data_IF_046325256294
#
_entry.id   IF_046325256294
#
_cell.length_a   1.000
_cell.length_b   1.000
_cell.length_c   1.000
_cell.angle_alpha   90.00
_cell.angle_beta   90.00
_cell.angle_gamma   90.00
#
_symmetry.space_group_name_H-M   'P 1'
#
loop_
_entity.id
_entity.type
_entity.pdbx_description
1 polymer ?
#
# COMPACT_ATOMS: atom_id res chain seq x y z
N UNK A 1 -10.08 2.11 1.15
CA UNK A 1 -8.65 1.84 1.84
C UNK A 1 -8.69 2.89 2.82
N UNK A 2 -8.35 3.66 2.35
CA UNK A 2 -7.81 5.64 3.49
C UNK A 2 -9.47 5.74 4.66
N UNK A 3 -10.69 5.96 3.50
CA UNK A 3 -11.84 5.68 4.65
C UNK A 3 -12.04 4.82 6.05
N UNK A 4 -11.68 3.64 5.51
CA UNK A 4 -11.99 2.40 6.09
C UNK A 4 -11.01 2.51 7.18
N UNK A 5 -9.66 2.44 7.07
CA UNK A 5 -8.78 3.06 7.85
C UNK A 5 -8.99 4.03 9.14
N UNK A 6 -9.34 5.32 7.99
CA UNK A 6 -9.50 6.73 9.26
C UNK A 6 -10.99 6.14 10.18
N UNK A 7 -12.09 5.26 9.25
CA UNK A 7 -13.49 5.07 10.71
C UNK A 7 -13.28 4.13 11.38
N UNK A 8 -12.03 3.01 11.27
CA UNK A 8 -11.70 1.99 12.25
C UNK A 8 -10.91 2.76 13.21
N UNK A 9 -9.73 3.41 12.78
CA UNK A 9 -9.00 4.40 13.76
C UNK A 9 -9.73 5.64 15.10
N UNK A 10 -11.00 6.38 13.97
CA UNK A 10 -11.71 6.86 15.09
C UNK A 10 -12.30 6.13 16.25
N UNK A 11 -13.22 5.10 15.58
CA UNK A 11 -13.83 3.76 16.59
C UNK A 11 -13.07 3.31 17.69
N UNK A 12 -11.90 2.87 17.15
CA UNK A 12 -10.69 2.67 18.11
C UNK A 12 -10.67 3.78 19.47
N UNK A 13 -10.29 5.01 18.38
CA UNK A 13 -9.72 5.79 19.43
C UNK A 13 -10.95 6.34 20.49
N UNK A 14 -12.23 6.72 20.10
CA UNK A 14 -13.44 6.76 21.02
C UNK A 14 -14.09 5.97 21.35
N UNK A 15 -14.76 4.64 20.72
CA UNK A 15 -15.89 3.77 21.06
C UNK A 15 -14.80 2.90 22.27
N UNK A 16 -13.57 2.69 22.41
CA UNK A 16 -13.07 1.72 23.41
C UNK A 16 -12.97 2.39 24.61
N UNK A 17 -13.36 1.88 25.34
CA UNK A 17 -13.69 2.55 26.92
C UNK A 17 -12.47 2.23 28.07
N UNK A 18 -12.02 3.58 28.47
CA UNK A 18 -10.62 3.64 29.53
C UNK A 18 -11.86 3.48 31.14
N UNK A 19 -11.71 1.84 31.53
CA UNK A 19 -12.01 1.62 32.87
C UNK A 19 -10.88 2.06 33.88
N UNK A 20 -10.95 2.48 35.37
CA UNK A 20 -9.88 2.77 35.70
C UNK A 20 -9.70 1.28 36.42
N UNK A 21 -10.69 0.49 36.69
CA UNK A 21 -10.41 -0.99 36.85
C UNK A 21 -9.85 -1.37 35.49
N UNK A 22 -9.82 -0.88 34.58
CA UNK A 22 -9.12 -1.79 33.46
C UNK A 22 -7.69 -2.68 33.50
N UNK A 23 -7.63 -3.17 32.34
CA UNK A 23 -5.83 -3.53 31.86
C UNK A 23 -4.93 -2.22 32.33
N UNK A 24 -4.10 -1.77 32.44
CA UNK A 24 -3.22 -0.77 32.38
C UNK A 24 -2.61 -1.56 31.35
N UNK A 25 -2.26 0.20 30.59
CA UNK A 25 -2.04 0.44 29.44
C UNK A 25 -2.63 0.35 28.19
N UNK A 26 -3.80 0.08 27.83
CA UNK A 26 -5.01 0.10 27.41
C UNK A 26 -5.20 1.17 26.06
N UNK A 27 -4.30 2.50 26.51
CA UNK A 27 -4.24 3.50 25.80
C UNK A 27 -2.95 3.38 24.87
N UNK A 28 -1.45 2.45 25.25
CA UNK A 28 -0.65 2.15 23.83
C UNK A 28 -0.96 1.12 23.44
N UNK A 29 -2.01 0.16 24.17
CA UNK A 29 -2.69 -0.87 23.08
C UNK A 29 -3.60 -0.30 21.79
N UNK A 30 -4.63 0.88 22.18
CA UNK A 30 -4.97 1.65 20.89
C UNK A 30 -4.05 2.36 20.14
N UNK A 31 -2.84 3.00 20.87
CA UNK A 31 -1.71 3.46 20.08
C UNK A 31 -1.07 2.56 18.97
N UNK A 32 -1.14 0.99 19.64
CA UNK A 32 -0.12 -0.11 18.75
C UNK A 32 -1.50 -0.63 17.16
N UNK A 33 -2.66 -0.35 17.92
CA UNK A 33 -3.63 -0.85 17.22
C UNK A 33 -3.81 -0.33 15.75
N UNK A 34 -3.75 1.14 16.29
CA UNK A 34 -3.68 2.75 15.28
C UNK A 34 -2.46 2.25 14.21
N UNK A 35 -1.21 1.88 14.96
CA UNK A 35 0.16 2.05 14.22
C UNK A 35 -0.34 0.73 13.56
N UNK A 36 -0.77 -0.32 13.82
CA UNK A 36 -0.56 -1.63 12.12
C UNK A 36 -2.05 -1.14 11.94
N UNK A 37 -2.61 -0.44 11.72
CA UNK A 37 -3.53 0.39 10.58
C UNK A 37 -2.43 0.96 9.07
N UNK A 38 -1.78 1.95 9.93
CA UNK A 38 -0.93 2.44 9.32
C UNK A 38 -0.06 1.34 8.16
N UNK A 39 0.56 0.30 9.46
CA UNK A 39 1.57 -0.91 9.16
C UNK A 39 0.84 -1.27 7.65
N UNK A 40 -0.71 -1.98 8.32
CA UNK A 40 -0.80 -2.38 6.98
C UNK A 40 -0.98 -1.35 5.41
N UNK A 41 -1.53 -0.11 5.91
CA UNK A 41 -0.79 0.04 4.29
C UNK A 41 0.46 0.55 3.99
N UNK A 42 1.43 0.72 4.08
CA UNK A 42 2.68 0.54 4.14
C UNK A 42 3.06 -0.47 3.68
N UNK A 43 2.42 -1.71 4.09
CA UNK A 43 2.67 -3.05 3.97
C UNK A 43 2.46 -3.31 2.34
N UNK A 44 1.01 -3.17 2.41
CA UNK A 44 0.15 -3.22 1.07
C UNK A 44 1.00 -2.27 0.62
N UNK A 45 1.66 -0.92 0.03
CA UNK A 45 2.94 -0.50 -0.64
C UNK A 45 3.64 -1.45 -1.43
N UNK A 46 4.47 -1.65 -0.24
CA UNK A 46 5.74 -2.63 -0.41
C UNK A 46 5.34 -3.94 -1.22
N UNK A 47 3.83 -4.92 -1.05
CA UNK A 47 3.38 -5.62 -1.60
C UNK A 47 3.19 -5.42 -2.98
N UNK A 48 2.29 -4.45 -3.37
CA UNK A 48 2.35 -3.99 -4.73
C UNK A 48 3.39 -3.56 -5.31
N UNK A 49 4.71 -2.79 -4.74
CA UNK A 49 5.96 -2.89 -5.76
C UNK A 49 7.46 -4.15 -5.24
N UNK A 50 6.62 -5.36 -5.01
CA UNK A 50 6.86 -6.74 -4.92
C UNK A 50 8.31 -6.95 -4.30
N UNK A 51 8.17 -5.89 -3.26
CA UNK A 51 9.03 -5.39 -1.87
C UNK A 51 8.46 -6.26 -0.76
N UNK A 52 9.03 -7.69 -0.48
CA UNK A 52 8.82 -8.38 0.75
C UNK A 52 9.30 -8.30 1.86
N UNK A 53 8.82 -8.51 2.88
CA UNK A 53 9.68 -8.21 4.12
C UNK A 53 8.80 -7.37 5.52
N UNK A 54 9.57 -7.29 6.29
CA UNK A 54 9.30 -6.46 7.74
C UNK A 54 10.58 -5.35 7.68
N UNK A 55 11.82 -5.37 7.38
CA UNK A 55 12.88 -4.94 7.49
C UNK A 55 13.17 -3.37 6.92
N UNK A 56 12.22 -2.51 6.42
CA UNK A 56 11.46 -1.37 5.68
C UNK A 56 11.63 -0.35 6.98
N UNK A 57 12.25 0.59 6.38
CA UNK A 57 12.61 1.77 7.27
C UNK A 57 11.23 2.69 7.97
N UNK A 58 10.08 2.71 7.04
CA UNK A 58 8.53 3.01 7.14
C UNK A 58 8.31 1.80 8.25
N UNK A 59 8.05 0.81 8.05
CA UNK A 59 7.48 -0.39 8.91
C UNK A 59 8.15 -0.39 10.58
N UNK A 60 9.47 0.13 10.36
CA UNK A 60 10.18 -0.05 11.57
C UNK A 60 9.20 1.23 13.00
N UNK A 61 8.87 0.42 13.62
CA UNK A 61 8.30 0.95 15.23
C UNK A 61 6.91 1.44 14.52
N UNK A 62 6.51 1.14 13.64
CA UNK A 62 4.81 0.90 13.20
C UNK A 62 4.58 -0.68 13.95
N UNK A 63 5.26 -1.49 13.57
CA UNK A 63 5.27 -3.07 13.93
C UNK A 63 5.88 -3.11 15.46
N UNK A 64 4.81 -4.13 15.84
CA UNK A 64 5.08 -4.44 17.63
C UNK A 64 6.61 -4.88 17.48
N UNK A 65 7.26 -4.45 18.44
CA UNK A 65 8.67 -5.34 18.62
C UNK A 65 8.34 -7.11 18.74
N UNK A 66 7.19 -7.30 18.82
CA UNK A 66 6.66 -8.88 19.25
C UNK A 66 6.37 -9.24 17.97
N UNK A 67 6.07 -8.56 17.06
CA UNK A 67 5.76 -9.42 15.64
C UNK A 67 6.73 -10.23 15.10
N UNK A 68 6.37 -11.34 15.08
CA UNK A 68 6.65 -12.27 14.14
C UNK A 68 5.96 -12.83 13.29
N UNK A 69 6.47 -12.83 11.60
CA UNK A 69 5.52 -12.99 10.42
C UNK A 69 5.56 -14.50 10.22
N UNK A 70 4.45 -15.06 9.40
CA UNK A 70 4.18 -16.52 9.91
C UNK A 70 5.05 -16.97 8.98
N UNK A 71 6.11 -17.95 8.96
CA UNK A 71 6.92 -18.73 8.68
C UNK A 71 6.26 -19.96 8.39
N UNK A 72 6.19 -20.07 6.75
CA UNK A 72 5.69 -21.84 6.48
C UNK A 72 7.16 -22.46 5.41
N UNK A 73 7.49 -23.65 5.72
CA UNK A 73 8.33 -24.17 5.63
C UNK A 73 7.86 -24.53 3.96
N UNK A 74 7.00 -24.43 3.69
CA UNK A 74 6.45 -24.99 2.05
C UNK A 74 5.70 -23.85 1.42
N UNK A 75 5.96 -22.43 0.87
CA UNK A 75 5.29 -21.69 0.21
C UNK A 75 5.72 -21.91 -1.40
N UNK A 76 5.15 -22.78 -2.61
CA UNK A 76 4.61 -22.59 -3.64
C UNK A 76 4.80 -20.94 -4.06
N UNK A 77 3.88 -20.40 -3.66
CA UNK A 77 3.69 -19.06 -3.53
C UNK A 77 5.40 -17.67 -3.67
N UNK A 78 6.21 -18.62 -2.93
CA UNK A 78 7.74 -18.25 -3.37
C UNK A 78 8.39 -18.36 -4.87
N UNK A 79 7.82 -19.45 -5.28
CA UNK A 79 8.50 -20.20 -7.04
C UNK A 79 7.41 -19.38 -7.62
N UNK A 80 6.58 -19.15 -7.12
CA UNK A 80 5.66 -18.36 -8.54
C UNK A 80 5.98 -16.52 -8.53
N UNK A 81 5.96 -16.42 -7.52
CA UNK A 81 7.09 -14.98 -7.68
C UNK A 81 8.00 -14.02 -7.74
N UNK A 82 9.06 -15.33 -7.46
CA UNK A 82 10.35 -16.24 -8.20
C UNK A 82 10.17 -15.67 -9.68
N UNK A 83 9.14 -16.37 -10.29
CA UNK A 83 9.10 -17.09 -11.72
C UNK A 83 9.05 -15.77 -12.18
N UNK A 84 7.91 -14.35 -11.80
CA UNK A 84 7.84 -12.96 -11.93
C UNK A 84 8.38 -12.55 -12.32
N UNK A 85 10.08 -12.11 -11.10
CA UNK A 85 11.16 -11.28 -10.97
C UNK A 85 12.27 -11.43 -12.65
N UNK A 86 12.32 -13.00 -12.62
CA UNK A 86 13.34 -13.50 -14.30
C UNK A 86 12.51 -12.69 -15.46
N UNK A 87 11.42 -12.35 -14.95
CA UNK A 87 11.27 -11.51 -16.71
C UNK A 87 11.20 -10.01 -16.99
N UNK A 88 11.56 -9.69 -16.08
CA UNK A 88 11.57 -8.23 -15.56
C UNK A 88 12.53 -7.50 -15.60
N UNK A 89 13.52 -8.30 -15.10
CA UNK A 89 15.35 -7.30 -14.70
C UNK A 89 16.53 -7.12 -15.80
N UNK A 90 16.43 -5.66 -16.09
CA UNK A 90 17.01 -5.14 -16.86
C UNK A 90 17.64 -4.11 -16.13
N UNK A 91 17.54 -3.72 -14.90
CA UNK A 91 18.22 -2.84 -14.31
C UNK A 91 18.52 -3.23 -12.54
N UNK A 92 19.76 -3.28 -12.35
CA UNK A 92 20.35 -3.61 -11.27
C UNK A 92 20.73 -2.70 -10.24
N UNK A 93 20.36 -2.99 -8.86
CA UNK A 93 21.34 -2.16 -8.03
C UNK A 93 20.56 -1.26 -7.01
N UNK A 94 19.62 -2.42 -6.05
CA UNK A 94 19.70 -2.53 -5.23
C UNK A 94 19.12 -4.14 -4.23
N UNK A 95 20.01 -4.99 -4.44
CA UNK A 95 19.18 -6.04 -4.27
C UNK A 95 19.52 -6.42 -2.28
N UNK A 96 18.93 -5.49 -1.70
CA UNK A 96 18.45 -6.08 -0.46
C UNK A 96 18.32 -7.28 -0.25
N UNK A 97 18.85 -8.01 0.55
CA UNK A 97 19.38 -9.19 1.06
C UNK A 97 18.06 -9.81 1.34
N UNK A 98 17.38 -10.88 0.63
CA UNK A 98 16.23 -11.44 0.47
C UNK A 98 16.38 -12.45 1.71
N UNK A 99 15.64 -12.32 3.20
CA UNK A 99 15.49 -12.82 3.93
C UNK A 99 13.78 -13.24 3.95
N UNK A 100 13.16 -13.07 2.91
CA UNK A 100 12.00 -13.60 2.85
C UNK A 100 11.87 -14.81 2.06
N UNK A 101 12.05 -15.47 1.62
CA UNK A 101 11.86 -17.10 1.68
C UNK A 101 10.95 -17.93 1.89
N UNK A 102 10.46 -17.37 2.94
CA UNK A 102 9.74 -18.33 4.17
C UNK A 102 8.31 -17.99 4.56
N UNK A 103 7.96 -16.35 3.99
CA UNK A 103 6.31 -15.98 4.02
C UNK A 103 5.47 -16.77 3.48
N UNK A 104 4.53 -17.03 4.11
CA UNK A 104 3.29 -18.17 3.61
C UNK A 104 2.41 -17.17 3.18
N UNK A 105 2.22 -15.98 3.61
CA UNK A 105 1.12 -14.99 3.97
C UNK A 105 1.79 -13.40 3.24
N UNK A 106 0.47 -12.56 2.55
CA UNK A 106 0.88 -11.60 2.14
C UNK A 106 1.52 -10.77 3.79
N UNK A 107 2.19 -9.74 3.68
CA UNK A 107 2.04 -9.41 5.07
C UNK A 107 0.99 -8.52 5.55
N UNK A 108 0.28 -6.91 4.65
CA UNK A 108 -0.86 -7.00 4.95
C UNK A 108 -1.88 -7.85 5.89
N UNK A 109 -2.13 -8.94 5.02
CA UNK A 109 -3.24 -10.18 5.39
C UNK A 109 -2.98 -10.71 7.54
N UNK A 110 -1.45 -10.68 7.31
CA UNK A 110 -0.92 -11.15 8.58
C UNK A 110 -1.62 -9.84 9.78
N UNK A 111 -0.84 -8.07 8.84
CA UNK A 111 -1.08 -7.19 10.05
C UNK A 111 -2.84 -7.23 10.39
N UNK A 112 -3.68 -7.61 9.16
CA UNK A 112 -4.99 -7.49 9.79
C UNK A 112 -5.47 -9.04 10.66
N UNK A 113 -4.89 -9.84 10.40
CA UNK A 113 -5.33 -11.24 11.66
C UNK A 113 -4.83 -10.88 12.80
N UNK A 114 -3.82 -10.13 12.71
CA UNK A 114 -3.64 -9.38 14.42
C UNK A 114 -4.55 -8.22 15.27
N UNK A 115 -5.15 -7.30 13.89
CA UNK A 115 -5.47 -6.57 14.30
C UNK A 115 -7.13 -7.47 14.44
N UNK A 116 -8.05 -8.34 13.58
CA UNK A 116 -8.64 -8.83 14.10
C UNK A 116 -9.03 -9.57 15.38
N UNK A 117 -7.35 -10.09 15.97
CA UNK A 117 -7.30 -10.64 17.29
C UNK A 117 -7.70 -9.56 18.65
N UNK A 118 -7.25 -8.58 18.14
CA UNK A 118 -7.31 -7.34 19.17
C UNK A 118 -8.39 -6.77 19.01
N UNK A 119 -9.02 -6.63 18.31
CA UNK A 119 -10.98 -6.58 18.49
C UNK A 119 -11.79 -6.91 19.36
N UNK A 120 -11.52 -9.01 18.70
CA UNK A 120 -12.11 -10.02 19.38
C UNK A 120 -11.40 -9.64 21.20
N UNK A 121 -10.47 -9.35 21.60
CA UNK A 121 -9.59 -9.52 22.61
C UNK A 121 -10.21 -8.31 23.38
N UNK A 122 -10.54 -7.18 22.93
CA UNK A 122 -11.18 -5.60 23.39
C UNK A 122 -12.86 -6.08 23.96
N UNK A 123 -13.00 -6.83 23.04
CA UNK A 123 -15.01 -6.93 23.17
C UNK A 123 -15.18 -8.40 24.44
N UNK A 124 -14.21 -8.89 24.42
CA UNK A 124 -13.91 -9.93 25.40
C UNK A 124 -13.77 -9.34 27.23
N UNK A 125 -13.19 -8.10 26.65
CA UNK A 125 -12.95 -7.62 28.32
C UNK A 125 -13.93 -6.77 28.24
N UNK A 126 -15.37 -6.48 27.76
CA UNK A 126 -15.82 -5.45 27.83
C UNK A 126 -15.73 -3.81 27.51
N UNK A 127 -14.73 -4.09 26.84
CA UNK A 127 -14.21 -2.48 26.51
C UNK A 127 -14.84 -1.62 25.37
N UNK A 128 -15.22 -2.29 24.47
CA UNK A 128 -15.82 -2.06 23.13
C UNK A 128 -17.75 -2.74 23.39
N UNK A 129 -18.41 -1.93 22.57
CA UNK A 129 -19.78 -2.38 22.77
C UNK A 129 -19.89 -2.64 21.27
N UNK A 130 -20.59 -3.52 21.30
CA UNK A 130 -21.24 -4.68 19.70
C UNK A 130 -21.15 -3.76 18.71
N UNK A 131 -22.27 -2.68 19.00
CA UNK A 131 -22.42 -1.85 17.33
C UNK A 131 -21.07 -1.38 16.85
N UNK A 132 -20.00 -0.72 17.90
CA UNK A 132 -18.82 -0.63 17.45
C UNK A 132 -17.71 -1.47 17.11
N UNK A 133 -17.59 -2.65 17.66
CA UNK A 133 -16.75 -3.65 16.99
C UNK A 133 -17.64 -4.16 15.54
N UNK A 134 -18.55 -4.27 15.82
CA UNK A 134 -19.30 -4.35 14.38
C UNK A 134 -18.75 -3.48 13.10
N UNK A 135 -18.81 -2.60 13.09
CA UNK A 135 -18.36 -1.18 12.89
C UNK A 135 -16.55 -1.35 12.11
N UNK A 136 -15.99 -1.96 13.29
CA UNK A 136 -14.47 -2.38 13.09
C UNK A 136 -14.46 -3.38 12.20
N UNK A 137 -14.77 -4.75 12.21
CA UNK A 137 -15.07 -5.63 11.53
C UNK A 137 -15.31 -5.65 10.31
N UNK A 138 -16.28 -4.73 9.52
CA UNK A 138 -16.65 -4.14 8.52
C UNK A 138 -15.63 -3.47 7.89
N UNK A 139 -14.81 -2.39 8.46
CA UNK A 139 -14.04 -1.35 8.20
C UNK A 139 -12.59 -2.15 7.34
N UNK A 140 -12.24 -3.37 8.53
CA UNK A 140 -11.25 -4.26 8.40
C UNK A 140 -11.40 -5.40 7.21
N UNK A 141 -12.59 -5.68 7.03
CA UNK A 141 -13.06 -6.29 5.50
C UNK A 141 -13.19 -5.64 4.46
N UNK A 142 -13.48 -4.07 5.12
CA UNK A 142 -13.28 -3.68 3.30
C UNK A 142 -11.58 -3.02 2.73
N UNK A 143 -11.35 -3.04 4.22
CA UNK A 143 -9.85 -3.21 3.88
C UNK A 143 -8.97 -4.11 3.10
N UNK A 144 -9.31 -5.40 3.67
CA UNK A 144 -8.94 -6.67 2.70
C UNK A 144 -9.79 -6.87 1.66
N UNK A 145 -10.65 -6.44 1.26
CA UNK A 145 -11.13 -6.07 0.21
C UNK A 145 -10.44 -5.22 -0.66
N UNK A 146 -9.88 -4.23 -0.33
CA UNK A 146 -9.22 -3.09 -0.96
C UNK A 146 -7.74 -3.98 -1.58
N UNK A 147 -7.30 -4.39 -0.31
CA UNK A 147 -5.98 -4.94 -0.71
C UNK A 147 -6.29 -6.16 -1.64
N UNK A 148 -6.94 -7.11 -1.73
CA UNK A 148 -7.17 -8.13 -2.86
C UNK A 148 -7.69 -7.75 -4.29
N UNK A 149 -8.22 -6.14 -4.60
CA UNK A 149 -8.71 -5.55 -5.68
C UNK A 149 -7.18 -5.00 -5.90
N UNK A 150 -6.41 -4.99 -5.57
CA UNK A 150 -4.86 -4.22 -5.92
C UNK A 150 -4.19 -5.51 -6.11
N UNK A 151 -4.20 -6.78 -5.15
CA UNK A 151 -3.42 -7.83 -5.81
C UNK A 151 -3.84 -8.15 -6.95
N UNK A 152 -5.50 -8.04 -7.48
CA UNK A 152 -5.64 -8.31 -8.78
C UNK A 152 -5.22 -7.90 -9.70
N UNK A 153 -5.35 -6.44 -9.26
CA UNK A 153 -4.66 -5.63 -10.77
C UNK A 153 -3.07 -5.63 -10.72
N UNK A 154 -2.48 -6.08 -10.06
CA UNK A 154 -1.28 -6.55 -10.10
C UNK A 154 -0.84 -7.48 -10.76
N UNK A 155 -1.63 -9.03 -10.49
CA UNK A 155 -1.54 -10.42 -10.75
C UNK A 155 -2.33 -10.06 -12.42
N UNK A 156 -2.94 -9.41 -12.73
CA UNK A 156 -3.69 -9.35 -13.57
C UNK A 156 -2.60 -8.31 -14.69
N UNK A 157 -1.32 -8.54 -15.26
CA UNK A 157 -0.63 -8.16 -16.14
C UNK A 157 -1.29 -8.33 -17.65
N UNK A 158 -0.80 -7.83 -18.85
CA UNK A 158 -0.92 -7.86 -19.89
C UNK A 158 0.06 -9.10 -20.29
N UNK A 159 -0.20 -9.96 -21.12
CA UNK A 159 0.50 -11.25 -21.40
C UNK A 159 1.90 -10.40 -21.95
N UNK A 160 3.18 -10.90 -21.30
CA UNK A 160 4.23 -10.87 -22.22
C UNK A 160 4.55 -10.87 -23.67
N UNK A 161 4.00 -11.91 -24.32
CA UNK A 161 4.03 -12.28 -25.36
C UNK A 161 3.55 -11.34 -26.19
N UNK A 162 2.40 -10.44 -25.39
CA UNK A 162 1.63 -9.59 -26.51
C UNK A 162 2.44 -8.29 -26.70
N UNK A 163 2.96 -8.01 -25.40
CA UNK A 163 3.76 -6.68 -25.63
C UNK A 163 4.83 -6.74 -26.72
N UNK A 164 5.73 -8.11 -26.91
CA UNK A 164 6.61 -7.89 -27.30
C UNK A 164 6.16 -7.80 -28.83
N UNK A 165 5.12 -8.82 -28.63
CA UNK A 165 4.65 -8.95 -30.57
C UNK A 165 4.10 -7.46 -31.01
N UNK A 166 3.62 -7.05 -30.15
CA UNK A 166 2.95 -5.03 -30.42
C UNK A 166 4.30 -4.59 -30.83
N UNK A 167 5.35 -4.64 -30.26
CA UNK A 167 6.83 -3.56 -30.61
C UNK A 167 7.51 -4.47 -31.84
N UNK A 168 7.32 -5.74 -31.96
CA UNK A 168 8.06 -6.39 -33.28
C UNK A 168 7.04 -5.73 -34.76
N UNK A 169 5.76 -5.67 -34.30
CA UNK A 169 5.02 -5.29 -35.52
C UNK A 169 5.16 -4.12 -36.17
N UNK A 170 4.82 -3.63 -35.00
CA UNK A 170 5.48 -1.47 -35.14
C UNK A 170 6.53 -1.63 -35.50
N UNK A 171 7.68 -2.05 -35.37
CA UNK A 171 8.59 -1.49 -35.84
C UNK A 171 8.38 -2.20 -37.34
N UNK A 172 8.24 -3.50 -37.61
CA UNK A 172 8.27 -3.88 -38.32
C UNK A 172 7.15 -2.88 -39.95
N UNK A 173 6.07 -2.50 -39.44
CA UNK A 173 5.66 -1.14 -39.99
C UNK A 173 6.06 -0.18 -40.59
N UNK A 174 6.67 0.31 -39.54
CA UNK A 174 8.11 1.66 -39.78
C UNK A 174 8.72 1.59 -40.52
N UNK A 175 8.96 0.19 -40.78
CA UNK A 175 10.48 -0.30 -41.54
C UNK A 175 9.70 -0.44 -42.61
N UNK A 176 8.74 -0.72 -43.67
CA UNK A 176 8.18 -1.12 -44.69
C UNK A 176 7.32 0.34 -44.97
N UNK A 177 6.64 1.09 -43.93
CA UNK A 177 6.43 2.00 -44.32
C UNK A 177 7.19 3.78 -45.65
N UNK A 178 8.07 3.48 -45.71
CA UNK A 178 8.79 4.63 -46.93
C UNK A 178 9.42 4.04 -47.97
N UNK A 179 9.09 2.32 -48.02
CA UNK A 179 8.81 1.77 -49.43
C UNK A 179 7.74 1.70 -50.56
N UNK A 180 6.83 1.74 -49.57
CA UNK A 180 5.33 1.64 -49.93
C UNK A 180 5.07 3.13 -50.97
N UNK A 181 5.36 4.16 -49.74
CA UNK A 181 4.75 6.02 -50.22
C UNK A 181 5.95 6.93 -50.68
N UNK A 182 7.29 6.31 -50.84
CA UNK A 182 7.87 6.83 -51.80
C UNK A 182 8.00 7.06 -53.18
N UNK A 183 7.60 6.06 -53.78
CA UNK A 183 7.12 6.72 -55.20
C UNK A 183 5.62 7.85 -55.14
N UNK A 184 4.85 8.33 -54.09
CA UNK A 184 4.14 8.93 -54.75
C UNK A 184 4.41 10.70 -54.21
N UNK A 185 5.03 10.72 -52.86
CA UNK A 185 5.91 11.77 -52.22
C UNK A 185 7.34 12.20 -52.16
N UNK A 186 7.78 10.95 -52.67
CA UNK A 186 9.48 11.49 -52.86
C UNK A 186 10.08 11.82 -51.75
N UNK A 187 10.93 12.85 -51.88
CA UNK A 187 11.27 13.76 -50.44
C UNK A 187 10.56 13.66 -49.59
N UNK A 188 9.02 13.87 -49.79
CA UNK A 188 8.58 14.46 -48.27
C UNK A 188 8.02 13.36 -47.30
N UNK A 189 8.60 11.72 -47.86
CA UNK A 189 8.81 10.75 -47.61
C UNK A 189 9.14 10.38 -45.88
N UNK A 190 10.44 11.39 -46.30
CA UNK A 190 11.22 11.19 -44.70
C UNK A 190 10.55 11.64 -43.46
N UNK A 191 10.20 12.82 -43.73
CA UNK A 191 9.66 13.81 -42.54
C UNK A 191 7.91 13.52 -42.59
N UNK A 192 7.48 12.92 -43.20
CA UNK A 192 5.84 11.79 -43.62
C UNK A 192 6.07 10.98 -42.36
N UNK A 193 7.16 9.47 -42.70
CA UNK A 193 7.49 8.93 -42.08
C UNK A 193 8.30 8.93 -40.61
N UNK A 194 8.95 10.22 -40.36
CA UNK A 194 9.43 10.58 -38.95
C UNK A 194 8.22 10.89 -38.16
N UNK A 195 7.68 11.45 -38.70
CA UNK A 195 6.06 12.13 -38.01
C UNK A 195 5.37 10.76 -37.46
N UNK A 196 5.03 9.58 -38.64
CA UNK A 196 4.38 8.64 -38.28
C UNK A 196 5.59 7.43 -37.28
N UNK A 197 6.28 7.62 -37.41
CA UNK A 197 6.94 6.81 -36.12
C UNK A 197 6.88 7.23 -35.10
N UNK A 198 7.11 8.61 -35.04
CA UNK A 198 6.97 9.68 -33.65
C UNK A 198 6.00 9.31 -32.70
N UNK A 199 4.50 9.55 -33.92
CA UNK A 199 3.24 9.45 -33.04
C UNK A 199 3.21 7.99 -32.77
N UNK A 200 3.37 6.91 -33.65
CA UNK A 200 2.75 5.56 -33.31
C UNK A 200 3.99 5.24 -31.92
N UNK A 201 5.43 5.04 -31.94
CA UNK A 201 6.46 4.47 -31.01
C UNK A 201 6.10 5.69 -29.60
N UNK A 202 5.63 7.07 -30.04
CA UNK A 202 5.28 7.73 -29.03
C UNK A 202 4.08 7.38 -28.10
N UNK A 203 2.65 6.47 -28.63
CA UNK A 203 1.52 6.20 -28.61
C UNK A 203 2.26 4.61 -27.50
N UNK A 204 3.05 3.95 -28.08
CA UNK A 204 3.13 2.79 -27.69
C UNK A 204 4.37 2.46 -25.82
N UNK A 205 5.05 4.14 -26.22
CA UNK A 205 5.59 4.31 -24.93
C UNK A 205 5.33 4.72 -23.51
N UNK A 206 3.94 5.76 -24.16
CA UNK A 206 2.92 5.56 -23.44
C UNK A 206 1.93 4.86 -22.73
N UNK A 207 1.70 3.28 -23.45
CA UNK A 207 0.91 2.61 -23.37
C UNK A 207 2.20 1.76 -21.94
N UNK A 208 3.56 1.43 -22.68
CA UNK A 208 4.06 0.51 -21.55
C UNK A 208 4.06 1.59 -20.04
N UNK A 209 4.12 2.78 -20.09
CA UNK A 209 4.09 3.33 -18.89
C UNK A 209 3.03 3.26 -17.55
N UNK A 210 1.68 3.47 -18.71
CA UNK A 210 0.50 2.85 -17.73
C UNK A 210 0.07 1.64 -17.29
N UNK A 211 0.75 0.83 -17.84
CA UNK A 211 0.47 -0.42 -17.51
C UNK A 211 0.64 -1.31 -16.39
N UNK A 212 2.01 -0.13 -15.20
CA UNK A 212 2.62 -0.46 -14.25
C UNK A 212 2.63 0.18 -13.26
N UNK A 213 1.25 0.91 -13.06
CA UNK A 213 0.52 2.01 -11.96
C UNK A 213 1.52 2.08 -10.61
N UNK A 214 2.09 1.12 -9.97
CA UNK A 214 2.53 0.34 -9.12
C UNK A 214 3.93 1.42 -8.59
N UNK A 215 4.54 1.76 -9.76
CA UNK A 215 5.87 1.22 -9.71
C UNK A 215 6.52 2.67 -8.94
N UNK A 216 7.77 3.17 -10.01
CA UNK A 216 8.20 4.26 -9.46
C UNK A 216 8.76 5.43 -10.61
N UNK A 217 7.73 5.26 -11.30
CA UNK A 217 7.52 6.20 -12.09
C UNK A 217 7.06 7.39 -12.40
N UNK A 218 7.50 8.45 -12.82
CA UNK A 218 7.11 9.81 -12.46
C UNK A 218 5.33 9.52 -12.10
N UNK A 219 4.60 9.31 -13.25
CA UNK A 219 3.50 8.60 -13.69
C UNK A 219 2.90 7.92 -13.15
N UNK A 220 3.28 6.71 -12.14
CA UNK A 220 2.79 6.08 -11.47
C UNK A 220 1.84 6.93 -10.11
N UNK A 221 1.06 5.97 -9.31
CA UNK A 221 0.69 6.14 -8.23
C UNK A 221 1.33 6.78 -7.46
N UNK A 222 1.77 7.60 -6.50
CA UNK A 222 2.46 8.11 -5.56
C UNK A 222 1.80 7.48 -4.36
N UNK A 223 2.16 6.59 -3.88
CA UNK A 223 1.82 5.44 -2.99
C UNK A 223 2.68 6.03 -1.90
N UNK A 224 3.54 6.88 -1.77
CA UNK A 224 4.52 6.68 -0.68
C UNK A 224 3.58 8.57 0.04
N UNK A 225 3.04 9.35 -0.60
CA UNK A 225 2.45 10.25 -0.32
C UNK A 225 1.20 10.27 0.35
N UNK A 226 0.46 9.05 -0.46
CA UNK A 226 -0.89 8.37 0.32
C UNK A 226 -0.24 8.11 1.76
N UNK A 227 0.49 6.90 2.15
CA UNK A 227 0.81 6.50 3.33
C UNK A 227 1.11 7.97 4.10
N UNK A 228 1.52 8.82 3.98
CA UNK A 228 2.08 10.15 4.44
C UNK A 228 1.16 10.61 4.79
N UNK A 229 0.05 10.89 3.83
CA UNK A 229 -0.60 11.69 4.33
C UNK A 229 -1.62 10.78 5.30
N UNK A 230 -1.72 9.73 5.50
CA UNK A 230 -2.71 8.77 6.16
C UNK A 230 -1.62 8.98 7.36
N UNK A 231 -0.59 8.76 7.67
CA UNK A 231 0.03 9.07 8.78
C UNK A 231 -0.29 9.93 9.50
N UNK A 232 0.33 11.13 8.81
CA UNK A 232 -0.33 12.76 9.38
C UNK A 232 -1.82 12.51 9.91
N UNK A 233 -2.85 12.11 9.50
CA UNK A 233 -4.28 11.99 10.02
C UNK A 233 -4.04 11.28 11.19
N UNK A 234 -3.85 10.17 11.29
CA UNK A 234 -3.54 8.97 12.38
C UNK A 234 -3.02 9.60 13.96
N UNK A 235 -1.69 10.12 13.12
CA UNK A 235 -1.07 11.39 14.21
C UNK A 235 -1.94 12.36 14.92
N UNK A 236 -2.06 13.04 14.07
CA UNK A 236 -3.43 14.18 14.65
C UNK A 236 -4.36 13.82 15.30
N UNK A 237 -4.83 12.29 15.06
CA UNK A 237 -6.13 11.60 15.87
C UNK A 237 -5.50 11.64 17.18
N UNK A 238 -4.64 10.98 17.13
CA UNK A 238 -3.99 10.17 18.41
C UNK A 238 -3.53 11.44 19.61
N UNK A 239 -2.88 12.66 19.07
CA UNK A 239 -2.18 13.73 19.52
C UNK A 239 -3.18 14.60 20.29
N UNK A 240 -4.64 15.02 19.05
CA UNK A 240 -5.34 16.05 19.34
C UNK A 240 -6.91 15.75 19.45
N UNK A 241 -7.28 14.45 19.08
CA UNK A 241 -8.69 14.17 19.34
C UNK A 241 -9.16 13.52 21.38
N UNK A 242 -10.21 14.29 22.10
CA UNK A 242 -10.42 13.93 22.88
C UNK A 242 -10.55 12.56 23.10
N UNK A 243 -10.87 11.87 23.96
CA UNK A 243 -11.32 10.33 24.02
C UNK A 243 -12.76 10.42 24.50
N UNK A 244 -12.89 11.28 25.89
CA UNK A 244 -14.05 11.58 26.88
C UNK A 244 -15.26 12.41 25.87
N UNK A 245 -16.52 12.11 26.12
CA UNK A 245 -17.01 13.16 25.52
C UNK A 245 -17.74 14.10 26.40
N UNK A 246 -17.29 13.94 27.63
CA UNK A 246 -17.58 14.79 28.35
C UNK A 246 -17.05 16.33 28.21
N UNK A 247 -15.22 16.54 27.78
CA UNK A 247 -14.80 17.21 26.83
C UNK A 247 -15.18 18.20 25.90
N UNK A 248 -16.31 17.50 25.29
CA UNK A 248 -16.57 18.73 24.06
C UNK A 248 -17.36 19.77 24.59
N UNK A 249 -18.09 19.62 25.67
CA UNK A 249 -18.85 20.89 26.25
C UNK A 249 -17.91 21.43 27.01
N UNK A 250 -16.87 21.38 27.77
CA UNK A 250 -16.24 21.73 28.75
C UNK A 250 -15.77 23.12 27.58
N UNK A 251 -15.45 24.13 27.49
CA UNK A 251 -14.70 25.62 26.79
C UNK A 251 -13.65 25.22 26.04
N UNK A 252 -13.01 25.31 25.22
CA UNK A 252 -11.78 25.00 23.87
C UNK A 252 -10.87 24.83 24.83
N UNK A 253 -10.50 25.96 26.11
CA UNK A 253 -8.73 26.50 26.12
C UNK A 253 -8.13 25.00 26.66
N UNK A 254 -8.64 23.99 27.41
CA UNK A 254 -7.78 23.04 27.58
C UNK A 254 -7.21 21.64 26.66
N UNK A 255 -7.85 21.61 25.51
CA UNK A 255 -7.52 20.77 24.36
C UNK A 255 -6.32 21.31 23.97
N UNK A 256 -5.77 22.82 23.94
CA UNK A 256 -4.69 23.06 22.93
C UNK A 256 -3.47 23.28 24.06
N UNK A 257 -4.18 22.02 25.16
CA UNK A 257 -2.87 22.16 26.32
C UNK A 257 -2.46 21.02 26.60
N UNK A 258 -2.65 19.70 26.00
CA UNK A 258 -2.15 18.86 26.19
C UNK A 258 -0.36 18.76 25.24
N UNK A 259 0.19 18.15 25.79
CA UNK A 259 1.75 18.41 25.33
C UNK A 259 1.80 16.75 24.32
N UNK A 260 2.08 17.49 23.16
CA UNK A 260 2.08 16.39 22.11
C UNK A 260 2.89 15.02 22.67
N UNK A 261 1.98 14.19 22.79
CA UNK A 261 2.64 12.38 23.26
C UNK A 261 3.91 12.48 22.35
N UNK A 262 4.58 12.37 22.79
CA UNK A 262 6.12 12.64 21.77
C UNK A 262 6.87 11.55 21.09
N UNK A 263 6.24 11.01 20.19
CA UNK A 263 6.44 10.13 18.96
C UNK A 263 7.53 10.60 18.22
N UNK A 264 8.76 9.92 18.59
CA UNK A 264 10.00 9.82 17.81
C UNK A 264 9.81 9.03 16.67
N UNK A 265 9.17 9.23 15.44
CA UNK A 265 8.87 8.72 14.77
C UNK A 265 9.90 9.55 13.79
N UNK A 266 11.33 8.69 13.04
CA UNK A 266 12.50 8.88 13.03
C UNK A 266 11.41 9.75 10.95
N UNK A 267 11.00 10.28 10.74
CA UNK A 267 10.19 10.71 9.34
C UNK A 267 11.25 10.83 8.13
N UNK A 268 11.62 9.70 7.53
CA UNK A 268 12.05 10.06 5.96
C UNK A 268 11.43 8.48 5.42
N UNK A 269 10.22 8.65 4.61
CA UNK A 269 9.30 7.64 3.97
C UNK A 269 10.21 8.06 2.33
#
# INVERSE_FOLDING_TARGET
MNTSIRNIARVIWVGIKEKPDGPAGINDQKIRAINMLLAFAVATKHHLRAEYGTSYRDLQGLLPEDFVPCKSANSLRTQYINHRQHLQSDHSDWVIQRDNSTASMSLPLEISYQLSLWINYVKDKDLIDIPYQGQCTMALSNMIDCFGNLERILLTPIPVAYNIHLKQILTMYCCILPFTTVRDVHWLTIPLCGAVAFTLFGIEAIGNQIEDPFGFDSNDLKLDDFCYDLMLELDYIVQTVPQDQSSIFEAPSAILQSPPLSRKILIQL
#
